data_IF_398210774941
#
_entry.id   IF_398210774941
#
_cell.length_a   1.000
_cell.length_b   1.000
_cell.length_c   1.000
_cell.angle_alpha   90.00
_cell.angle_beta   90.00
_cell.angle_gamma   90.00
#
_symmetry.space_group_name_H-M   'P 1'
#
loop_
_entity.id
_entity.type
_entity.pdbx_description
1 polymer ?
#
# COMPACT_ATOMS: atom_id res chain seq x y z
N UNK A 1 -15.48 4.19 16.46
CA UNK A 1 -16.44 3.76 15.40
C UNK A 1 -16.12 4.05 14.33
N UNK A 2 -15.26 3.43 13.29
CA UNK A 2 -15.08 4.26 11.99
C UNK A 2 -13.61 3.15 11.04
N UNK A 3 -13.07 2.56 11.79
CA UNK A 3 -12.20 1.68 10.49
C UNK A 3 -12.16 1.06 9.97
N UNK A 4 -13.12 0.17 9.75
CA UNK A 4 -13.94 -0.54 9.22
C UNK A 4 -14.26 -0.32 7.97
N UNK A 5 -14.50 0.97 7.52
CA UNK A 5 -15.50 1.69 6.47
C UNK A 5 -14.64 1.22 4.93
N UNK A 6 -13.78 1.79 5.31
CA UNK A 6 -12.58 2.11 3.95
C UNK A 6 -12.04 1.13 3.52
N UNK A 7 -11.44 0.28 4.64
CA UNK A 7 -10.91 -0.81 4.37
C UNK A 7 -12.08 -1.93 3.36
N UNK A 8 -13.55 -2.07 3.82
CA UNK A 8 -14.28 -2.82 3.15
C UNK A 8 -14.48 -2.48 1.97
N UNK A 9 -15.10 -1.16 2.00
CA UNK A 9 -14.71 -0.42 0.61
C UNK A 9 -13.82 -0.93 -0.32
N UNK A 10 -12.47 -1.09 -0.01
CA UNK A 10 -11.20 -1.34 -1.07
C UNK A 10 -11.44 -2.79 -1.33
N UNK A 11 -12.25 -3.42 -0.36
CA UNK A 11 -12.23 -5.10 -0.41
C UNK A 11 -13.17 -5.89 -1.49
N UNK A 12 -14.63 -5.07 -1.55
CA UNK A 12 -15.57 -4.83 -2.16
C UNK A 12 -15.65 -4.08 -3.67
N UNK A 13 -14.58 -3.35 -3.63
CA UNK A 13 -14.49 -3.09 -5.42
C UNK A 13 -13.43 -3.68 -6.07
N UNK A 14 -12.25 -4.42 -4.90
CA UNK A 14 -11.08 -4.70 -6.06
C UNK A 14 -11.57 -5.90 -7.10
N UNK A 15 -11.92 -6.74 -6.91
CA UNK A 15 -12.49 -7.92 -7.74
C UNK A 15 -12.91 -6.64 -9.22
N UNK A 16 -13.42 -5.72 -9.12
CA UNK A 16 -13.92 -5.31 -10.54
C UNK A 16 -13.04 -4.53 -10.84
N UNK A 17 -11.84 -3.35 -10.34
CA UNK A 17 -11.27 -2.61 -10.45
C UNK A 17 -10.15 -4.05 -10.85
N UNK A 18 -9.65 -4.71 -10.03
CA UNK A 18 -8.75 -5.69 -10.99
C UNK A 18 -9.12 -6.86 -12.60
N UNK A 19 -10.72 -6.68 -12.48
CA UNK A 19 -11.19 -6.91 -13.71
C UNK A 19 -10.81 -5.74 -14.51
N UNK A 20 -11.12 -4.61 -14.57
CA UNK A 20 -11.21 -3.25 -15.33
C UNK A 20 -9.30 -2.98 -15.62
N UNK A 21 -8.50 -3.67 -15.33
CA UNK A 21 -7.12 -3.50 -15.25
C UNK A 21 -7.05 -4.50 -15.87
N UNK A 22 -7.52 -5.88 -15.87
CA UNK A 22 -7.36 -6.57 -17.03
C UNK A 22 -8.08 -6.91 -18.07
N UNK A 23 -8.95 -6.03 -18.47
CA UNK A 23 -9.52 -5.46 -19.30
C UNK A 23 -8.55 -4.44 -20.57
N UNK A 24 -7.94 -3.70 -19.43
CA UNK A 24 -7.19 -2.62 -20.41
C UNK A 24 -5.57 -2.71 -20.55
N UNK A 25 -4.89 -3.60 -19.50
CA UNK A 25 -3.72 -3.79 -19.29
C UNK A 25 -2.74 -4.26 -20.71
N UNK A 26 -3.19 -4.82 -21.79
CA UNK A 26 -2.53 -4.94 -22.75
C UNK A 26 -2.77 -4.24 -23.72
N UNK A 27 -3.37 -3.12 -23.99
CA UNK A 27 -3.92 -1.97 -24.68
C UNK A 27 -3.06 -0.80 -23.96
N UNK A 28 -3.42 -0.21 -22.67
CA UNK A 28 -3.02 0.96 -22.39
C UNK A 28 -2.14 0.26 -21.13
N UNK A 29 -0.78 1.44 -21.29
CA UNK A 29 0.27 1.48 -20.12
C UNK A 29 -0.34 2.10 -18.80
N UNK A 30 -0.79 1.17 -18.37
CA UNK A 30 -1.65 1.58 -16.68
C UNK A 30 -1.24 0.47 -16.13
N UNK A 31 -1.01 0.85 -14.19
CA UNK A 31 -1.25 0.18 -13.40
C UNK A 31 -2.49 0.55 -12.56
N UNK A 32 -2.43 -0.94 -11.92
CA UNK A 32 -3.36 -0.66 -10.13
C UNK A 32 -2.82 -0.52 -9.16
N UNK A 33 -3.33 0.26 -8.62
CA UNK A 33 -2.60 0.62 -6.95
C UNK A 33 -3.56 0.51 -6.18
N UNK A 34 -3.65 -0.26 -5.09
CA UNK A 34 -4.20 -0.80 -3.93
C UNK A 34 -3.80 -0.27 -2.36
N UNK A 35 -4.21 0.72 -2.08
CA UNK A 35 -3.64 1.39 -0.92
C UNK A 35 -4.96 0.83 0.34
N UNK A 36 -4.56 0.22 0.75
CA UNK A 36 -5.10 -0.67 2.26
C UNK A 36 -4.66 0.02 4.08
N UNK A 37 -5.38 0.96 4.79
CA UNK A 37 -4.51 0.68 6.37
C UNK A 37 -4.26 -0.45 6.93
N UNK A 38 -3.61 -0.39 7.07
CA UNK A 38 -3.72 -1.81 8.03
C UNK A 38 -3.53 -1.62 9.74
N UNK A 39 -5.07 -1.92 9.88
CA UNK A 39 -5.35 -1.94 11.17
C UNK A 39 -4.13 -2.98 12.15
N UNK A 40 -3.92 -3.22 13.13
CA UNK A 40 -2.88 -4.19 13.71
C UNK A 40 -2.69 -5.94 13.10
N UNK A 41 -3.07 -5.87 11.99
CA UNK A 41 -3.12 -6.97 11.02
C UNK A 41 -1.96 -6.66 10.30
N UNK A 42 -1.35 -7.89 9.88
CA UNK A 42 -0.25 -8.21 9.08
C UNK A 42 -0.60 -8.03 7.34
N UNK A 43 0.52 -7.31 6.75
CA UNK A 43 0.55 -7.27 5.06
C UNK A 43 -0.03 -8.61 4.46
N UNK A 44 0.28 -9.39 4.49
CA UNK A 44 -0.21 -10.89 4.53
C UNK A 44 -1.33 -10.91 4.69
N UNK A 45 -1.79 -10.60 6.02
CA UNK A 45 -3.38 -10.91 5.97
C UNK A 45 -4.35 -10.25 4.80
N UNK A 46 -3.66 -9.19 4.56
CA UNK A 46 -4.29 -8.32 3.89
C UNK A 46 -4.52 -8.92 2.40
N UNK A 47 -3.45 -9.86 1.83
CA UNK A 47 -3.40 -9.68 0.83
C UNK A 47 -4.19 -10.70 0.81
N UNK A 48 -4.33 -11.90 1.53
CA UNK A 48 -5.16 -13.03 1.78
C UNK A 48 -6.59 -12.85 1.47
N UNK A 49 -6.82 -11.80 2.39
CA UNK A 49 -8.17 -11.16 1.97
C UNK A 49 -8.92 -10.67 0.07
N UNK A 50 -8.27 -9.90 -0.09
CA UNK A 50 -7.59 -10.00 -1.73
C UNK A 50 -7.80 -10.48 -2.47
N UNK A 51 -6.97 -11.68 -2.05
CA UNK A 51 -7.19 -12.87 -3.03
C UNK A 51 -8.57 -13.86 -2.54
N UNK A 52 -8.82 -13.61 -1.41
CA UNK A 52 -10.22 -14.20 -1.14
C UNK A 52 -11.01 -13.65 -2.27
N UNK A 53 -11.45 -12.28 -1.85
CA UNK A 53 -12.39 -11.57 -2.61
C UNK A 53 -12.30 -11.92 -4.27
N UNK A 54 -10.97 -11.90 -4.98
CA UNK A 54 -10.83 -12.47 -6.24
C UNK A 54 -11.49 -13.95 -6.42
N UNK A 55 -11.68 -14.92 -5.75
CA UNK A 55 -11.96 -15.74 -5.50
C UNK A 55 -13.19 -16.41 -5.39
N UNK A 56 -13.80 -15.43 -4.69
CA UNK A 56 -15.42 -15.08 -4.62
C UNK A 56 -16.45 -14.37 -5.66
N UNK A 57 -15.38 -13.59 -6.18
CA UNK A 57 -15.54 -12.76 -7.83
C UNK A 57 -15.60 -14.08 -9.10
N UNK A 58 -15.24 -15.53 -8.67
CA UNK A 58 -14.53 -16.22 -10.04
C UNK A 58 -13.31 -15.56 -10.70
N UNK A 59 -12.45 -14.78 -10.00
CA UNK A 59 -11.48 -14.34 -10.79
C UNK A 59 -10.05 -14.75 -10.76
N UNK A 60 -9.04 -15.28 -11.54
CA UNK A 60 -8.02 -15.93 -11.22
C UNK A 60 -7.57 -14.72 -9.74
N UNK A 61 -6.48 -15.41 -9.09
CA UNK A 61 -5.07 -14.60 -8.31
C UNK A 61 -4.72 -14.22 -8.55
N UNK A 62 -3.86 -12.74 -7.94
CA UNK A 62 -3.04 -11.70 -8.54
C UNK A 62 -2.03 -12.66 -8.96
N UNK A 63 -1.35 -12.39 -10.27
CA UNK A 63 -0.34 -13.21 -10.74
C UNK A 63 1.11 -12.23 -10.57
N UNK A 64 1.94 -12.96 -10.80
CA UNK A 64 3.69 -12.44 -10.82
C UNK A 64 3.43 -11.02 -11.38
N UNK A 65 3.06 -11.19 -12.57
CA UNK A 65 3.58 -10.46 -13.44
C UNK A 65 2.56 -8.84 -14.05
N UNK A 66 1.48 -9.48 -12.70
CA UNK A 66 0.78 -8.27 -13.15
C UNK A 66 0.91 -6.83 -12.01
N UNK A 67 1.01 -5.66 -13.36
CA UNK A 67 0.97 -4.57 -12.64
C UNK A 67 0.51 -3.82 -11.93
N UNK A 68 0.17 -4.65 -10.81
CA UNK A 68 -0.89 -4.38 -9.42
C UNK A 68 -0.39 -4.65 -7.99
N UNK A 69 -0.16 -2.99 -7.31
CA UNK A 69 0.59 -2.86 -6.49
C UNK A 69 -0.38 -3.15 -5.12
N UNK A 70 0.12 -3.16 -4.41
CA UNK A 70 -0.66 -3.30 -2.87
C UNK A 70 0.27 -2.82 -1.63
N UNK A 71 -0.02 -1.67 -1.29
CA UNK A 71 0.26 -0.85 -0.01
C UNK A 71 -0.74 -0.84 1.21
N UNK A 72 0.22 -1.64 1.99
CA UNK A 72 -0.65 -1.58 3.29
C UNK A 72 0.29 -1.02 4.45
N UNK A 73 0.07 0.14 4.51
CA UNK A 73 0.80 0.73 5.53
C UNK A 73 0.30 0.21 7.66
N UNK A 74 0.92 0.10 7.92
CA UNK A 74 0.91 -0.53 9.55
C UNK A 74 0.33 0.71 10.37
N UNK A 75 -0.83 0.24 10.71
CA UNK A 75 -1.63 1.34 11.46
C UNK A 75 -1.81 2.86 11.04
N UNK A 76 -1.11 3.36 9.96
CA UNK A 76 -1.34 4.64 9.87
C UNK A 76 -0.04 4.94 8.77
N UNK A 77 -0.69 5.44 7.35
CA UNK A 77 0.32 6.07 6.60
C UNK A 77 1.14 7.01 6.69
N UNK A 78 0.39 7.80 8.12
CA UNK A 78 1.73 9.15 8.92
C UNK A 78 2.86 8.49 9.58
N UNK A 79 2.85 7.14 9.25
CA UNK A 79 4.30 6.74 9.85
C UNK A 79 5.03 6.49 8.78
N UNK A 80 5.45 6.30 8.09
CA UNK A 80 5.87 6.22 6.90
C UNK A 80 6.25 8.06 6.39
N UNK A 81 5.39 9.05 6.72
CA UNK A 81 5.79 10.16 6.67
C UNK A 81 6.65 10.62 7.48
N UNK A 82 6.62 10.08 9.09
CA UNK A 82 7.15 10.04 10.15
C UNK A 82 8.56 10.03 9.43
N UNK A 83 9.03 8.62 9.32
CA UNK A 83 10.01 8.04 8.61
C UNK A 83 11.00 8.75 7.68
N UNK A 84 10.00 9.00 6.76
CA UNK A 84 10.22 10.24 5.47
C UNK A 84 10.89 11.31 5.93
N UNK A 85 10.63 12.04 7.04
CA UNK A 85 11.47 13.44 7.76
C UNK A 85 12.01 12.97 8.15
N UNK A 86 13.03 11.95 8.60
CA UNK A 86 13.81 11.59 9.28
C UNK A 86 13.85 11.30 10.93
N UNK A 87 12.53 10.66 10.49
CA UNK A 87 12.66 10.16 13.06
C UNK A 87 12.68 8.65 12.62
N UNK A 88 12.99 8.52 14.00
CA UNK A 88 12.71 7.06 14.56
C UNK A 88 11.67 6.65 14.65
N UNK A 89 10.97 5.74 14.08
CA UNK A 89 9.19 5.56 14.40
C UNK A 89 9.37 3.94 14.22
N UNK A 90 8.24 3.37 14.82
CA UNK A 90 7.94 2.14 15.00
C UNK A 90 6.58 2.15 14.85
N UNK A 91 6.28 0.86 13.85
CA UNK A 91 5.18 0.43 13.75
C UNK A 91 3.75 0.06 15.01
N UNK A 92 4.63 0.07 16.13
CA UNK A 92 3.70 -0.16 17.17
C UNK A 92 2.91 1.67 17.56
N UNK A 93 3.84 2.58 17.61
CA UNK A 93 3.12 3.73 18.13
C UNK A 93 1.99 4.41 17.01
N UNK A 94 1.03 5.17 17.56
CA UNK A 94 0.55 6.00 16.87
C UNK A 94 0.87 7.21 16.72
N UNK A 95 0.92 8.06 14.98
CA UNK A 95 1.89 9.26 14.78
C UNK A 95 0.34 9.46 14.20
N UNK A 96 -0.68 9.58 14.11
CA UNK A 96 -1.90 10.13 13.41
C UNK A 96 -1.38 11.23 14.19
N UNK A 97 -1.29 11.85 15.21
CA UNK A 97 -1.58 13.12 15.98
C UNK A 97 -0.24 14.16 15.58
N UNK A 98 0.73 13.37 14.61
CA UNK A 98 2.15 13.90 14.73
C UNK A 98 1.99 15.48 14.07
N UNK A 99 2.74 16.29 14.60
CA UNK A 99 2.53 17.70 13.90
C UNK A 99 3.15 17.97 13.10
N UNK A 100 4.23 17.01 12.31
CA UNK A 100 4.70 16.80 10.63
C UNK A 100 3.01 16.68 9.81
N UNK A 101 2.02 16.21 9.74
CA UNK A 101 0.91 15.67 9.22
C UNK A 101 0.93 17.35 8.36
N UNK A 102 0.97 18.68 9.57
CA UNK A 102 0.78 20.16 9.39
C UNK A 102 1.63 20.38 8.22
N UNK A 103 2.75 19.66 8.45
CA UNK A 103 3.80 20.10 6.93
C UNK A 103 4.09 19.43 5.48
N UNK A 104 4.19 20.26 4.90
CA UNK A 104 3.80 19.55 3.38
C UNK A 104 4.39 18.46 3.07
N UNK A 105 3.31 17.17 2.77
CA UNK A 105 3.40 15.64 2.12
C UNK A 105 4.62 15.79 1.05
N UNK A 106 4.44 17.11 0.04
CA UNK A 106 5.06 16.63 -0.75
C UNK A 106 6.25 16.64 -0.89
N UNK A 107 7.53 16.76 0.25
CA UNK A 107 9.04 16.94 0.33
C UNK A 107 8.94 15.31 0.93
N UNK A 108 8.09 14.34 1.73
CA UNK A 108 8.23 13.30 1.79
C UNK A 108 7.63 12.28 0.98
N UNK A 109 7.05 12.20 -0.17
CA UNK A 109 6.53 11.41 -1.78
C UNK A 109 7.72 12.00 -2.07
N UNK A 110 8.43 13.05 -2.87
CA UNK A 110 9.62 13.34 -3.39
C UNK A 110 11.12 12.22 -2.61
N UNK A 111 11.29 12.21 -1.49
CA UNK A 111 11.68 11.66 -0.74
C UNK A 111 12.12 10.09 -0.79
N UNK A 112 10.53 9.44 -0.83
CA UNK A 112 10.09 8.40 -1.16
C UNK A 112 10.17 7.76 -2.67
N UNK A 113 10.41 8.84 -3.22
CA UNK A 113 10.35 8.96 -4.84
C UNK A 113 12.08 8.59 -5.41
N UNK A 114 12.85 9.03 -4.82
CA UNK A 114 14.11 9.23 -4.56
C UNK A 114 14.70 8.19 -3.82
N UNK A 115 14.30 7.26 -2.89
CA UNK A 115 14.86 6.07 -2.68
C UNK A 115 14.70 5.17 -3.27
N UNK A 116 14.01 5.22 -5.06
CA UNK A 116 13.66 4.30 -6.00
C UNK A 116 14.97 3.79 -6.33
N UNK A 117 14.81 2.33 -6.22
CA UNK A 117 16.38 1.14 -6.92
C UNK A 117 17.29 1.86 -5.90
N UNK A 118 16.97 1.93 -4.77
CA UNK A 118 18.46 1.87 -3.62
C UNK A 118 17.41 1.19 -2.19
N UNK A 119 18.10 0.25 -2.16
CA UNK A 119 17.62 -0.76 -0.66
C UNK A 119 17.25 0.57 0.79
N UNK A 120 16.09 0.57 0.86
CA UNK A 120 15.69 1.33 2.46
C UNK A 120 16.82 0.57 3.59
N UNK A 121 16.87 1.52 4.37
CA UNK A 121 17.76 1.07 5.25
C UNK A 121 17.21 -0.19 6.11
N UNK A 122 18.20 -1.17 6.69
CA UNK A 122 16.97 -2.33 7.58
C UNK A 122 16.30 -1.52 9.13
N UNK A 123 16.47 -0.60 9.33
CA UNK A 123 15.77 0.38 10.56
C UNK A 123 14.82 0.66 9.82
N UNK A 124 14.12 0.83 8.77
CA UNK A 124 13.17 1.51 7.65
C UNK A 124 11.94 0.10 8.50
N UNK A 125 10.70 1.02 8.75
CA UNK A 125 9.34 0.56 8.39
C UNK A 125 9.08 -1.04 7.92
N UNK A 126 8.76 -2.16 8.65
CA UNK A 126 9.06 -3.43 7.28
C UNK A 126 7.33 -3.31 6.38
N UNK A 127 6.78 -2.67 6.87
CA UNK A 127 5.33 -2.55 5.82
C UNK A 127 5.96 -1.19 4.55
N UNK A 128 6.53 -0.40 4.74
CA UNK A 128 7.15 0.52 3.90
C UNK A 128 8.36 -0.39 2.84
N UNK A 129 9.00 -1.65 3.81
CA UNK A 129 10.16 -2.26 2.73
C UNK A 129 8.80 -3.04 1.74
N UNK A 130 8.00 -3.48 2.00
CA UNK A 130 6.84 -4.26 1.38
C UNK A 130 6.26 -2.95 0.36
N UNK A 131 6.45 -1.79 0.90
CA UNK A 131 5.49 -1.17 -0.18
C UNK A 131 7.14 -1.11 -1.38
N UNK A 132 7.86 -0.83 -1.31
CA UNK A 132 8.79 -0.34 -2.43
C UNK A 132 8.88 -1.79 -3.45
N UNK A 133 8.31 -2.97 -2.66
CA UNK A 133 8.53 -4.49 -3.60
C UNK A 133 7.57 -4.08 -4.66
N UNK A 134 6.72 -3.38 -4.04
CA UNK A 134 4.96 -3.56 -4.83
C UNK A 134 5.14 -2.19 -5.49
N UNK A 135 5.82 -1.24 -5.58
CA UNK A 135 5.88 0.12 -6.31
C UNK A 135 6.88 -0.48 -7.39
N UNK A 136 8.07 -1.32 -7.46
CA UNK A 136 8.62 -2.00 -8.66
C UNK A 136 7.47 -2.90 -9.65
N UNK A 137 6.58 -3.49 -8.47
CA UNK A 137 5.76 -4.06 -9.88
C UNK A 137 4.79 -2.96 -10.75
N UNK A 138 4.38 -2.09 -10.54
CA UNK A 138 3.91 -0.93 -11.39
C UNK A 138 4.01 -0.02 -12.04
N UNK A 139 5.32 0.46 -12.01
CA UNK A 139 6.44 1.10 -12.79
C UNK A 139 6.85 0.09 -14.13
#
# INVERSE_FOLDING_TARGET
MGKGAGEQFVRDHYPEQVRLYRSKCHHLNIGLVVILDADARSVEAHQNELEAALTAASLRRRGADERIGIFVPKRNIETWICYLEGMAVNEIDDYSNSAILEREWTRSVARLAATRGQPLPAEAPPSLHAACAELERVL
#
